data_IF_942841391869
#
_entry.id   IF_942841391869
#
_cell.length_a   1.000
_cell.length_b   1.000
_cell.length_c   1.000
_cell.angle_alpha   90.00
_cell.angle_beta   90.00
_cell.angle_gamma   90.00
#
_symmetry.space_group_name_H-M   'P 1'
#
loop_
_entity.id
_entity.type
_entity.pdbx_description
1 polymer ?
#
# COMPACT_ATOMS: atom_id res chain seq x y z
N UNK A 1 27.57 3.75 -31.34
CA UNK A 1 27.17 2.52 -29.86
C UNK A 1 25.52 3.12 -29.34
N UNK A 2 24.58 2.81 -29.69
CA UNK A 2 23.48 2.93 -29.03
C UNK A 2 23.59 2.12 -27.59
N UNK A 3 23.09 2.95 -26.63
CA UNK A 3 22.53 2.49 -25.07
C UNK A 3 21.79 1.57 -25.01
N UNK A 4 22.00 0.40 -24.84
CA UNK A 4 20.50 -0.79 -24.97
C UNK A 4 19.98 -0.23 -23.42
N UNK A 5 18.49 0.12 -23.63
CA UNK A 5 17.94 0.46 -22.60
C UNK A 5 16.66 -0.72 -22.30
N UNK A 6 17.78 -1.45 -21.16
CA UNK A 6 16.90 -3.01 -20.45
C UNK A 6 15.85 -2.04 -19.70
N UNK A 7 14.67 -2.42 -20.26
CA UNK A 7 13.08 -2.58 -19.68
C UNK A 7 13.03 -3.82 -18.68
N UNK A 8 12.08 -3.24 -17.60
CA UNK A 8 12.31 -3.83 -16.03
C UNK A 8 11.76 -5.40 -16.09
N UNK A 9 11.04 -6.02 -17.42
CA UNK A 9 10.52 -6.78 -17.33
C UNK A 9 11.38 -8.29 -17.69
N UNK A 10 12.40 -7.87 -17.62
CA UNK A 10 13.25 -9.14 -17.47
C UNK A 10 13.23 -10.65 -16.55
N UNK A 11 12.00 -10.67 -16.00
CA UNK A 11 11.62 -11.99 -15.38
C UNK A 11 10.61 -12.63 -16.13
N UNK A 12 10.61 -13.56 -16.91
CA UNK A 12 9.30 -13.98 -18.02
C UNK A 12 8.71 -14.82 -17.31
N UNK A 13 7.44 -15.16 -17.55
CA UNK A 13 6.78 -15.48 -16.93
C UNK A 13 7.35 -17.02 -15.85
N UNK A 14 8.21 -17.77 -16.87
CA UNK A 14 9.17 -18.65 -16.08
C UNK A 14 9.80 -18.27 -14.65
N UNK A 15 10.59 -17.31 -14.49
CA UNK A 15 11.13 -17.17 -14.00
C UNK A 15 10.26 -16.42 -12.83
N UNK A 16 9.25 -15.71 -13.12
CA UNK A 16 8.31 -15.52 -12.41
C UNK A 16 7.39 -16.47 -10.77
N UNK A 17 6.89 -17.80 -11.99
CA UNK A 17 6.35 -18.94 -11.67
C UNK A 17 7.33 -19.24 -10.86
N UNK A 18 9.07 -19.68 -11.25
CA UNK A 18 9.97 -20.04 -10.14
C UNK A 18 10.04 -19.18 -8.98
N UNK A 19 10.03 -17.78 -9.26
CA UNK A 19 10.33 -17.07 -7.72
C UNK A 19 8.71 -17.43 -7.05
N UNK A 20 7.58 -17.29 -7.64
CA UNK A 20 6.34 -17.91 -6.71
C UNK A 20 6.67 -19.12 -6.13
N UNK A 21 7.09 -20.34 -7.02
CA UNK A 21 6.89 -21.62 -5.90
C UNK A 21 8.07 -22.48 -5.28
N UNK A 22 9.28 -21.86 -5.59
CA UNK A 22 10.35 -22.53 -5.52
C UNK A 22 11.00 -21.56 -4.70
N UNK A 23 11.54 -20.38 -5.01
CA UNK A 23 12.08 -18.97 -4.40
C UNK A 23 11.48 -17.91 -3.72
N UNK A 24 10.25 -18.41 -3.58
CA UNK A 24 8.93 -16.78 -2.89
C UNK A 24 9.83 -16.54 -1.55
N UNK A 25 9.50 -15.06 -1.13
CA UNK A 25 9.76 -14.78 -0.16
C UNK A 25 9.00 -15.75 0.82
N UNK A 26 9.90 -16.04 2.24
CA UNK A 26 9.68 -16.58 2.66
C UNK A 26 8.65 -16.48 3.98
N UNK A 27 7.42 -17.23 3.56
CA UNK A 27 5.92 -17.35 3.74
C UNK A 27 6.64 -17.77 5.72
N UNK A 28 6.18 -16.80 6.68
CA UNK A 28 6.81 -17.10 8.14
C UNK A 28 4.92 -17.16 7.99
N UNK A 29 4.55 -18.13 9.00
CA UNK A 29 3.17 -18.05 9.69
C UNK A 29 3.15 -17.03 11.23
N UNK A 30 2.24 -16.36 10.88
CA UNK A 30 2.76 -14.70 11.82
C UNK A 30 4.07 -13.56 11.50
N UNK A 31 3.95 -13.64 10.70
CA UNK A 31 4.90 -12.24 9.95
C UNK A 31 4.74 -11.31 11.31
N UNK A 32 3.65 -11.25 11.61
CA UNK A 32 3.63 -10.23 12.56
C UNK A 32 3.74 -11.27 14.23
N UNK A 33 4.70 -11.90 14.27
CA UNK A 33 5.30 -12.68 15.76
C UNK A 33 5.27 -11.39 16.98
N UNK A 34 4.30 -10.74 17.77
CA UNK A 34 4.42 -10.13 19.08
C UNK A 34 3.81 -9.15 19.11
N UNK A 35 3.16 -8.33 18.24
CA UNK A 35 2.29 -7.46 18.43
C UNK A 35 1.05 -8.23 18.82
N UNK A 36 1.09 -7.94 21.21
CA UNK A 36 0.12 -8.04 21.67
C UNK A 36 -1.36 -7.52 21.02
N UNK A 37 -2.68 -8.48 21.99
CA UNK A 37 -3.80 -7.77 21.19
C UNK A 37 -4.07 -6.65 21.52
N UNK A 38 -3.38 -5.80 22.43
CA UNK A 38 -3.89 -4.51 22.97
C UNK A 38 -2.79 -3.65 22.06
N UNK A 39 -1.80 -3.92 21.57
CA UNK A 39 -0.77 -3.23 20.61
C UNK A 39 -1.75 -3.48 19.37
N UNK A 40 -2.43 -4.28 18.53
CA UNK A 40 -3.19 -4.67 17.70
C UNK A 40 -4.53 -3.37 17.47
N UNK A 41 -5.22 -2.96 19.07
CA UNK A 41 -6.74 -2.34 19.22
C UNK A 41 -6.07 -0.80 19.10
N UNK A 42 -4.68 -0.93 19.85
CA UNK A 42 -3.95 0.64 19.63
C UNK A 42 -4.11 1.21 18.10
N UNK A 43 -3.48 0.06 17.43
CA UNK A 43 -2.74 0.17 16.07
C UNK A 43 -4.39 0.85 15.17
N UNK A 44 -5.84 -0.24 15.22
CA UNK A 44 -6.34 -0.23 14.91
C UNK A 44 -7.35 1.71 15.64
N UNK A 45 -7.31 2.00 16.37
CA UNK A 45 -7.75 3.08 17.56
C UNK A 45 -7.11 4.47 16.62
N UNK A 46 -5.57 3.97 16.32
CA UNK A 46 -4.66 5.11 15.58
C UNK A 46 -5.01 5.32 14.40
N UNK A 47 -5.39 3.71 13.51
CA UNK A 47 -5.85 4.31 12.14
C UNK A 47 -7.26 4.72 12.44
N UNK A 48 -8.42 4.71 13.12
CA UNK A 48 -9.26 5.68 13.00
C UNK A 48 -9.41 6.95 12.97
N UNK A 49 -8.22 7.60 13.64
CA UNK A 49 -8.43 8.64 13.87
C UNK A 49 -7.59 9.23 12.97
N UNK A 50 -6.73 8.41 12.37
CA UNK A 50 -6.14 9.13 10.61
C UNK A 50 -7.06 9.06 9.33
N UNK A 51 -7.90 8.15 9.54
CA UNK A 51 -9.24 8.04 8.61
C UNK A 51 -9.92 9.45 8.79
N UNK A 52 -10.63 9.71 10.13
CA UNK A 52 -11.42 10.94 10.61
C UNK A 52 -10.29 11.98 9.80
N UNK A 53 -9.02 12.37 10.02
CA UNK A 53 -8.43 13.55 9.34
C UNK A 53 -8.66 13.53 7.95
N UNK A 54 -8.74 12.46 7.17
CA UNK A 54 -9.06 12.05 6.02
C UNK A 54 -10.26 12.67 5.16
N UNK A 55 -10.86 11.97 6.05
CA UNK A 55 -12.62 12.46 5.65
C UNK A 55 -13.28 13.70 5.94
N UNK A 56 -12.43 14.52 6.60
CA UNK A 56 -12.84 16.07 6.92
C UNK A 56 -11.69 16.65 5.97
N UNK A 57 -10.41 16.51 5.58
CA UNK A 57 -10.04 16.59 4.40
C UNK A 57 -10.01 16.79 3.18
N UNK A 58 -11.19 15.56 3.01
CA UNK A 58 -11.57 15.60 1.70
C UNK A 58 -12.80 16.16 1.39
N UNK A 59 -13.76 15.99 2.47
CA UNK A 59 -15.02 17.41 2.80
C UNK A 59 -14.81 18.39 2.32
N UNK A 60 -13.57 19.23 2.60
CA UNK A 60 -12.87 20.28 2.40
C UNK A 60 -12.84 20.66 1.33
N UNK A 61 -12.03 20.02 0.88
CA UNK A 61 -11.68 19.67 -0.67
C UNK A 61 -13.02 19.19 -1.50
N UNK A 62 -13.97 18.91 -0.80
CA UNK A 62 -14.73 18.57 -2.18
C UNK A 62 -15.63 20.23 -1.98
N UNK A 63 -15.78 20.95 -1.09
CA UNK A 63 -16.35 22.39 -0.80
C UNK A 63 -15.78 23.26 -1.53
N UNK A 64 -14.44 23.26 -1.31
CA UNK A 64 -13.33 24.09 -2.62
C UNK A 64 -14.13 23.89 -3.80
N UNK A 65 -13.96 22.52 -4.39
CA UNK A 65 -14.36 22.05 -5.87
C UNK A 65 -15.59 22.84 -6.09
N UNK A 66 -16.38 22.61 -5.04
CA UNK A 66 -18.13 23.13 -5.83
C UNK A 66 -18.09 24.54 -5.27
N UNK A 67 -16.96 25.09 -4.67
CA UNK A 67 -16.99 27.03 -4.53
C UNK A 67 -16.53 26.86 -5.97
N UNK A 68 -15.72 26.38 -6.37
CA UNK A 68 -14.74 26.53 -8.04
C UNK A 68 -15.72 25.85 -8.85
N UNK A 69 -16.60 25.26 -8.99
CA UNK A 69 -17.89 24.99 -9.91
C UNK A 69 -18.69 25.90 -10.09
N UNK A 70 -19.51 26.60 -9.12
CA UNK A 70 -20.24 27.54 -8.68
C UNK A 70 -20.33 28.55 -9.29
N UNK A 71 -18.99 28.99 -9.46
CA UNK A 71 -18.34 30.19 -10.00
C UNK A 71 -18.27 30.40 -11.45
#
# INVERSE_FOLDING_TARGET
>A
MAEENKTPDQGGRILGWVYRTLAGPATVDNAIHGCSNEARDLWKRDLEKRKQWSREQRERKRAEREARRGL
#
